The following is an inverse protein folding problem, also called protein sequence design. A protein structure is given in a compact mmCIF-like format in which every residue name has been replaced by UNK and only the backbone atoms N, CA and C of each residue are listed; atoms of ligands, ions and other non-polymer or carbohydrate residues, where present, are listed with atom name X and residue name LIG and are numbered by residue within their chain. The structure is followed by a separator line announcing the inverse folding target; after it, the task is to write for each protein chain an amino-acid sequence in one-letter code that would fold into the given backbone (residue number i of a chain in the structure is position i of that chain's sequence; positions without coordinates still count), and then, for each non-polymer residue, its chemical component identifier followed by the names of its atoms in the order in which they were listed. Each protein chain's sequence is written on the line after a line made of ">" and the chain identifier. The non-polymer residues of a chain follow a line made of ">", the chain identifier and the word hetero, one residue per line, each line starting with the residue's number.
data_IF_169727488061
#
_entry.id   IF_169727488061
#
_cell.length_a   1.000
_cell.length_b   1.000
_cell.length_c   1.000
_cell.angle_alpha   90.00
_cell.angle_beta   90.00
_cell.angle_gamma   90.00
#
_symmetry.space_group_name_H-M   'P 1'
#
loop_
_entity.id
_entity.type
_entity.pdbx_description
1 polymer ?
#
# COMPACT_ATOMS: atom_id res chain seq x y z
N UNK A 1 38.69 -85.49 -80.11
CA UNK A 1 38.96 -84.75 -78.94
C UNK A 1 38.57 -83.67 -79.09
N UNK A 2 36.60 -84.18 -78.70
CA UNK A 2 35.93 -82.60 -78.53
C UNK A 2 35.24 -81.78 -77.41
N UNK A 3 35.87 -80.74 -77.18
CA UNK A 3 35.56 -80.10 -75.83
C UNK A 3 33.81 -79.33 -75.95
N UNK A 4 32.96 -79.53 -75.45
CA UNK A 4 31.88 -79.04 -75.28
C UNK A 4 32.06 -77.81 -74.22
N UNK A 5 31.29 -76.67 -75.11
CA UNK A 5 31.23 -75.15 -74.25
C UNK A 5 30.58 -75.94 -73.23
N UNK A 6 30.68 -75.43 -71.71
CA UNK A 6 29.54 -75.12 -70.60
C UNK A 6 28.51 -73.81 -70.80
N UNK A 7 27.32 -73.78 -70.88
CA UNK A 7 26.51 -73.26 -70.75
C UNK A 7 26.11 -72.53 -69.88
N UNK A 8 26.99 -71.87 -69.10
CA UNK A 8 26.17 -71.61 -67.65
C UNK A 8 24.80 -71.02 -67.86
N UNK A 9 23.99 -71.54 -66.63
CA UNK A 9 22.35 -71.31 -66.66
C UNK A 9 22.22 -69.93 -66.07
N UNK A 10 21.55 -68.98 -66.06
CA UNK A 10 21.20 -67.61 -65.76
C UNK A 10 20.99 -67.56 -64.44
N UNK A 11 21.84 -66.86 -63.53
CA UNK A 11 21.18 -66.83 -62.22
C UNK A 11 19.58 -66.35 -61.95
N UNK A 12 19.02 -66.85 -60.88
CA UNK A 12 17.79 -66.18 -60.97
C UNK A 12 17.71 -65.13 -60.21
N UNK A 13 17.20 -63.92 -60.18
CA UNK A 13 17.07 -62.47 -59.02
C UNK A 13 16.66 -62.88 -57.74
N UNK A 14 17.78 -62.74 -57.46
CA UNK A 14 17.54 -62.72 -55.57
C UNK A 14 16.10 -61.99 -54.97
N UNK A 15 15.34 -63.10 -54.47
CA UNK A 15 14.53 -62.37 -53.69
C UNK A 15 14.88 -61.55 -52.61
N UNK A 16 16.31 -61.86 -51.83
CA UNK A 16 17.03 -60.85 -51.19
C UNK A 16 17.01 -59.63 -51.49
N UNK A 17 17.28 -58.93 -52.69
CA UNK A 17 17.33 -57.68 -53.36
C UNK A 17 16.33 -56.89 -53.10
N UNK A 18 14.87 -57.78 -53.48
CA UNK A 18 13.48 -56.81 -53.41
C UNK A 18 13.45 -56.75 -52.19
N UNK A 19 13.74 -57.38 -50.82
CA UNK A 19 13.44 -57.89 -49.46
C UNK A 19 14.11 -56.74 -49.16
N UNK A 20 15.13 -56.45 -49.40
CA UNK A 20 16.29 -55.24 -49.03
C UNK A 20 15.87 -54.03 -49.00
N UNK A 21 15.61 -53.91 -50.81
CA UNK A 21 15.03 -52.43 -51.20
C UNK A 21 13.95 -51.91 -50.62
N UNK A 22 12.46 -53.22 -50.19
CA UNK A 22 11.73 -52.66 -49.22
C UNK A 22 11.67 -52.10 -48.32
N UNK A 23 12.99 -53.26 -47.73
CA UNK A 23 13.15 -53.06 -46.20
C UNK A 23 13.37 -51.29 -46.09
N UNK A 24 14.46 -50.85 -47.04
CA UNK A 24 15.18 -49.55 -47.11
C UNK A 24 13.78 -48.70 -47.19
N UNK A 25 13.24 -48.64 -47.94
CA UNK A 25 12.21 -47.88 -48.54
C UNK A 25 11.14 -47.65 -47.22
N UNK A 26 11.00 -48.58 -46.60
CA UNK A 26 10.01 -48.38 -45.09
C UNK A 26 11.00 -47.75 -44.49
N UNK A 27 12.37 -47.63 -44.48
CA UNK A 27 13.13 -46.91 -42.86
C UNK A 27 13.31 -45.25 -43.56
N UNK A 28 12.88 -45.53 -44.67
CA UNK A 28 13.28 -43.90 -45.48
C UNK A 28 12.08 -43.46 -45.77
N UNK A 29 10.54 -44.15 -45.19
CA UNK A 29 9.53 -43.53 -45.24
C UNK A 29 8.91 -42.87 -43.70
N UNK A 30 10.00 -43.75 -42.78
CA UNK A 30 9.79 -44.27 -41.51
C UNK A 30 10.67 -42.70 -40.68
N UNK A 31 11.75 -42.46 -41.63
CA UNK A 31 12.11 -41.17 -41.33
C UNK A 31 11.49 -40.32 -41.73
N UNK A 32 11.19 -40.52 -42.46
CA UNK A 32 10.55 -38.63 -44.15
C UNK A 32 9.03 -38.80 -42.78
N UNK A 33 8.51 -39.76 -42.33
CA UNK A 33 7.40 -39.31 -41.40
C UNK A 33 7.67 -38.98 -40.24
N UNK A 34 8.87 -39.16 -39.40
CA UNK A 34 9.42 -38.46 -38.49
C UNK A 34 10.09 -36.94 -38.31
N UNK A 35 10.85 -36.94 -39.68
CA UNK A 35 11.14 -35.86 -39.98
C UNK A 35 9.87 -35.09 -39.81
N UNK A 36 9.03 -35.23 -41.09
CA UNK A 36 7.93 -34.66 -41.10
C UNK A 36 6.90 -34.03 -39.80
N UNK A 37 7.10 -35.38 -38.73
CA UNK A 37 6.28 -35.22 -37.62
C UNK A 37 7.26 -33.95 -36.62
N UNK A 38 8.45 -33.97 -36.99
CA UNK A 38 8.99 -32.95 -35.83
C UNK A 38 9.34 -31.46 -36.69
N UNK A 39 8.75 -31.54 -38.16
CA UNK A 39 9.02 -30.23 -38.28
C UNK A 39 7.40 -29.77 -38.85
N UNK A 40 6.29 -30.61 -38.16
CA UNK A 40 4.98 -30.20 -38.06
C UNK A 40 4.70 -29.73 -36.61
N UNK A 41 5.04 -30.29 -35.61
CA UNK A 41 4.30 -30.46 -34.59
C UNK A 41 5.98 -30.44 -33.30
N UNK A 42 6.72 -31.07 -33.15
CA UNK A 42 8.39 -30.66 -32.32
C UNK A 42 8.88 -29.17 -32.35
N UNK A 43 8.93 -28.49 -33.25
CA UNK A 43 9.54 -27.37 -33.32
C UNK A 43 8.98 -26.13 -32.79
N UNK A 44 7.28 -26.22 -32.60
CA UNK A 44 6.72 -25.44 -31.44
C UNK A 44 6.64 -25.23 -30.47
N UNK A 45 7.31 -26.39 -29.85
CA UNK A 45 7.39 -26.26 -28.38
C UNK A 45 8.83 -26.50 -28.05
N UNK A 46 9.01 -25.64 -26.76
CA UNK A 46 9.91 -25.44 -25.94
C UNK A 46 9.81 -26.06 -24.59
N UNK A 47 10.38 -27.15 -24.10
CA UNK A 47 10.28 -27.21 -22.77
C UNK A 47 11.61 -27.52 -21.52
N UNK A 48 11.34 -26.75 -20.21
CA UNK A 48 12.69 -27.11 -19.38
C UNK A 48 12.20 -27.95 -18.02
N UNK A 49 13.24 -28.48 -18.01
CA UNK A 49 12.71 -29.12 -16.53
C UNK A 49 13.51 -28.17 -14.94
N UNK A 50 13.88 -27.72 -15.60
CA UNK A 50 14.65 -26.26 -15.04
C UNK A 50 13.80 -25.14 -14.32
N UNK A 51 12.42 -25.68 -13.98
CA UNK A 51 11.27 -24.89 -13.29
C UNK A 51 10.64 -24.98 -11.83
N UNK A 52 10.79 -23.98 -11.40
CA UNK A 52 9.97 -23.72 -9.79
C UNK A 52 9.54 -22.92 -9.53
N UNK A 53 8.32 -23.03 -8.74
CA UNK A 53 7.13 -22.27 -7.89
C UNK A 53 7.93 -21.40 -7.20
N UNK A 54 7.42 -20.19 -7.21
CA UNK A 54 7.94 -19.02 -6.83
C UNK A 54 6.47 -18.05 -6.10
N UNK A 55 7.04 -17.46 -5.16
CA UNK A 55 5.47 -16.31 -4.80
C UNK A 55 6.24 -15.39 -3.71
N UNK A 56 5.38 -14.65 -3.76
CA UNK A 56 6.20 -13.42 -2.59
C UNK A 56 6.18 -13.87 -1.24
N UNK A 57 6.60 -14.09 -0.58
CA UNK A 57 6.95 -13.82 1.10
C UNK A 57 6.70 -12.40 1.51
N UNK A 58 5.78 -12.28 2.70
CA UNK A 58 4.98 -11.39 3.39
C UNK A 58 5.79 -11.25 4.27
N UNK A 59 7.22 -10.33 5.15
CA UNK A 59 7.76 -10.94 6.40
C UNK A 59 7.11 -9.38 7.58
N UNK A 60 6.31 -10.57 8.08
CA UNK A 60 6.00 -9.88 9.39
C UNK A 60 6.80 -8.93 10.20
N UNK A 61 7.19 -7.81 10.57
CA UNK A 61 7.87 -7.27 11.55
C UNK A 61 6.93 -6.37 12.38
N UNK A 62 7.18 -6.23 13.36
CA UNK A 62 7.04 -5.63 14.62
C UNK A 62 7.19 -3.98 14.08
N UNK A 63 6.25 -2.78 14.33
CA UNK A 63 6.54 -1.29 14.27
C UNK A 63 6.64 -0.66 15.32
N UNK A 64 6.39 -1.52 16.68
CA UNK A 64 6.88 -0.98 18.01
C UNK A 64 7.43 -2.62 18.43
N UNK A 65 8.34 -1.47 19.49
CA UNK A 65 9.16 -2.61 20.61
C UNK A 65 8.24 -3.34 21.54
N UNK A 66 8.49 -4.34 22.21
CA UNK A 66 7.54 -5.28 23.30
C UNK A 66 7.74 -6.26 23.13
N UNK A 67 7.17 -7.06 24.29
CA UNK A 67 7.25 -8.83 25.19
C UNK A 67 6.48 -9.19 24.48
N UNK A 68 6.70 -10.39 23.45
CA UNK A 68 5.78 -11.07 23.21
C UNK A 68 4.70 -11.77 24.25
N UNK A 69 3.48 -11.67 24.40
CA UNK A 69 2.70 -11.94 25.46
C UNK A 69 1.74 -13.49 24.84
N UNK A 70 1.54 -13.22 23.17
CA UNK A 70 0.66 -14.83 22.76
C UNK A 70 0.96 -14.49 21.34
N UNK A 71 0.69 -15.56 20.70
CA UNK A 71 1.00 -15.76 19.43
C UNK A 71 -0.19 -16.36 19.14
N UNK A 72 -1.03 -16.03 17.77
CA UNK A 72 -2.28 -16.98 17.59
C UNK A 72 -2.47 -17.20 15.87
N UNK A 73 -1.02 -17.57 15.59
CA UNK A 73 -1.17 -18.45 13.88
C UNK A 73 0.52 -18.73 14.02
N UNK A 74 0.69 -20.03 13.95
CA UNK A 74 1.96 -21.47 13.46
C UNK A 74 2.02 -21.75 12.00
N UNK A 75 3.51 -21.98 11.98
CA UNK A 75 3.45 -22.78 10.75
C UNK A 75 2.77 -23.28 10.04
N UNK A 76 2.21 -23.34 8.89
CA UNK A 76 1.10 -24.16 7.94
C UNK A 76 -0.41 -23.41 8.16
N UNK A 77 -0.50 -23.05 9.30
CA UNK A 77 -1.89 -22.50 9.39
C UNK A 77 -2.23 -20.78 8.08
N UNK A 78 -3.49 -20.82 7.97
CA UNK A 78 -3.94 -20.07 7.12
C UNK A 78 -4.13 -19.13 8.14
N UNK A 79 -4.07 -17.78 7.22
CA UNK A 79 -4.54 -16.66 7.83
C UNK A 79 -5.42 -15.45 6.94
N UNK A 80 -6.11 -15.02 7.74
CA UNK A 80 -6.79 -13.75 6.60
C UNK A 80 -5.85 -12.44 7.02
N UNK A 81 -6.46 -12.04 5.88
CA UNK A 81 -6.14 -10.21 6.17
C UNK A 81 -6.49 -9.87 6.96
N UNK A 82 -5.72 -8.53 7.84
CA UNK A 82 -6.30 -7.95 9.06
C UNK A 82 -6.44 -8.91 10.52
N UNK A 83 -5.97 -10.31 10.39
CA UNK A 83 -6.07 -11.24 11.45
C UNK A 83 -5.16 -11.19 12.27
N UNK A 84 -4.94 -10.90 13.64
CA UNK A 84 -4.33 -10.48 14.68
C UNK A 84 -2.82 -12.25 14.46
N UNK A 85 -1.93 -11.92 14.35
CA UNK A 85 -0.69 -12.71 14.56
C UNK A 85 0.30 -13.40 15.83
N UNK A 86 0.43 -12.30 16.24
CA UNK A 86 1.14 -11.62 17.34
C UNK A 86 0.57 -10.55 18.51
N UNK A 87 0.31 -10.79 19.76
CA UNK A 87 -0.13 -9.76 20.64
C UNK A 87 1.59 -9.13 21.52
N UNK A 88 2.17 -8.12 21.54
CA UNK A 88 2.76 -7.96 22.07
C UNK A 88 2.12 -7.39 23.41
N UNK A 89 2.68 -7.11 24.56
CA UNK A 89 2.50 -6.77 25.79
C UNK A 89 1.86 -5.44 25.84
N UNK A 90 0.69 -5.06 25.88
CA UNK A 90 -0.06 -3.22 25.29
C UNK A 90 0.36 -2.44 27.11
N UNK A 91 0.66 -3.21 28.28
CA UNK A 91 0.72 -2.35 29.31
C UNK A 91 1.69 -0.86 29.42
N UNK A 92 2.63 -1.03 28.60
CA UNK A 92 3.28 0.15 28.46
C UNK A 92 2.91 1.65 27.65
N UNK A 93 2.55 0.81 26.67
CA UNK A 93 1.34 1.80 25.55
C UNK A 93 -0.09 2.28 26.10
N UNK A 94 -0.36 1.33 26.42
CA UNK A 94 -1.93 1.67 26.95
C UNK A 94 -1.55 2.56 28.35
N UNK A 95 -0.89 2.55 29.20
CA UNK A 95 -0.38 3.64 30.00
C UNK A 95 0.05 5.13 29.33
N UNK A 96 0.92 4.90 28.05
CA UNK A 96 1.52 6.48 27.14
C UNK A 96 -0.19 6.87 26.52
N UNK A 97 -0.63 6.06 26.63
CA UNK A 97 -2.22 6.36 25.56
C UNK A 97 -2.99 6.97 26.91
N UNK A 98 -2.96 6.49 27.78
CA UNK A 98 -4.17 7.01 28.92
C UNK A 98 -3.59 8.80 29.55
N UNK A 99 -1.81 8.53 29.47
CA UNK A 99 -1.44 9.95 29.44
C UNK A 99 -1.59 10.63 28.99
N UNK A 100 -1.57 10.74 27.40
CA UNK A 100 -1.91 11.65 26.14
C UNK A 100 -3.18 11.98 26.38
N UNK A 101 -4.40 11.13 26.64
CA UNK A 101 -5.67 11.61 26.05
C UNK A 101 -6.05 12.37 27.65
N UNK A 102 -5.46 12.19 28.72
CA UNK A 102 -5.80 13.20 29.85
C UNK A 102 -4.84 14.42 29.70
N UNK A 103 -3.55 14.77 28.74
CA UNK A 103 -2.87 15.66 28.47
C UNK A 103 -4.06 16.04 27.48
N UNK A 104 -4.38 15.89 26.46
CA UNK A 104 -5.31 16.35 25.82
C UNK A 104 -6.53 16.97 25.85
N UNK A 105 -7.42 16.47 26.91
CA UNK A 105 -8.20 16.83 27.55
C UNK A 105 -7.71 18.21 28.57
N UNK A 106 -6.92 17.92 29.19
CA UNK A 106 -6.21 19.34 29.95
C UNK A 106 -6.01 20.71 29.33
N UNK A 107 -4.84 20.21 27.68
CA UNK A 107 -4.90 21.29 26.92
C UNK A 107 -6.24 21.81 26.26
N UNK A 108 -7.19 20.97 26.13
CA UNK A 108 -8.59 21.82 25.96
C UNK A 108 -9.03 22.50 26.65
N UNK A 109 -9.11 22.21 27.84
CA UNK A 109 -9.84 23.08 29.18
C UNK A 109 -8.73 24.14 29.49
N UNK A 110 -7.80 23.73 29.14
CA UNK A 110 -6.55 25.31 29.33
C UNK A 110 -7.19 26.75 28.41
N UNK A 111 -7.12 25.95 26.88
CA UNK A 111 -7.03 27.11 25.76
C UNK A 111 -8.60 27.25 26.19
N UNK A 112 -9.93 26.93 26.32
CA UNK A 112 -11.06 26.95 27.04
C UNK A 112 -11.14 28.35 27.45
N UNK A 113 -10.15 28.34 28.84
CA UNK A 113 -10.22 29.46 29.81
C UNK A 113 -9.47 30.68 29.48
N UNK A 114 -8.59 30.54 28.53
CA UNK A 114 -8.04 31.91 27.97
C UNK A 114 -9.18 32.36 26.80
N UNK A 115 -10.23 31.53 26.26
CA UNK A 115 -11.47 32.07 25.59
C UNK A 115 -12.53 32.94 26.50
N UNK A 116 -12.24 32.59 27.69
CA UNK A 116 -13.47 32.85 28.67
C UNK A 116 -12.43 33.76 29.05
N UNK A 117 -10.95 34.12 29.20
CA UNK A 117 -10.21 35.55 29.84
C UNK A 117 -10.75 36.94 28.48
N UNK A 118 -10.75 36.28 27.78
CA UNK A 118 -11.38 37.14 26.30
C UNK A 118 -12.65 37.79 26.69
N UNK A 119 -13.45 37.12 27.23
CA UNK A 119 -14.58 37.31 26.88
C UNK A 119 -14.97 38.46 28.34
N UNK A 120 -14.11 37.78 29.31
CA UNK A 120 -14.10 38.69 30.88
C UNK A 120 -13.48 40.22 30.26
N UNK A 121 -12.28 39.68 29.69
CA UNK A 121 -11.63 41.79 29.27
C UNK A 121 -12.47 42.16 28.38
N UNK A 122 -13.48 41.49 27.48
CA UNK A 122 -14.33 42.47 26.51
C UNK A 122 -15.49 42.98 27.41
N UNK A 123 -15.73 42.05 28.27
CA UNK A 123 -17.44 42.54 29.67
C UNK A 123 -16.54 44.14 30.20
N UNK A 124 -15.26 43.96 31.00
CA UNK A 124 -14.49 45.05 32.00
C UNK A 124 -14.78 46.19 30.73
N UNK A 125 -13.88 46.07 29.62
CA UNK A 125 -14.22 47.11 28.29
C UNK A 125 -15.51 47.78 28.35
N UNK A 126 -15.76 47.05 27.85
CA UNK A 126 -18.04 47.47 27.66
C UNK A 126 -18.20 48.32 29.16
N UNK A 127 -18.05 47.58 30.60
CA UNK A 127 -18.11 48.88 31.51
C UNK A 127 -17.62 50.09 31.70
N UNK A 128 -15.86 49.99 31.15
CA UNK A 128 -15.53 50.86 31.52
C UNK A 128 -15.72 52.19 29.99
N UNK A 129 -16.16 51.84 29.17
CA UNK A 129 -17.02 52.32 28.15
C UNK A 129 -18.17 53.37 28.40
N UNK A 130 -19.41 52.28 29.23
CA UNK A 130 -20.16 52.92 29.62
C UNK A 130 -19.87 54.28 30.42
N UNK A 131 -18.99 53.71 31.73
CA UNK A 131 -18.48 55.33 32.48
C UNK A 131 -18.08 55.61 31.91
N UNK A 132 -17.33 55.95 30.83
CA UNK A 132 -16.75 56.93 29.80
C UNK A 132 -17.80 58.22 28.81
N UNK A 133 -18.47 57.29 28.65
CA UNK A 133 -20.07 57.92 28.04
C UNK A 133 -20.13 58.67 29.05
N UNK A 134 -20.54 58.45 30.46
CA UNK A 134 -21.27 59.30 31.61
C UNK A 134 -20.23 60.48 31.89
N UNK A 135 -19.40 60.29 31.97
CA UNK A 135 -18.41 61.36 32.47
C UNK A 135 -18.52 62.24 31.01
N UNK A 136 -18.22 61.94 29.78
CA UNK A 136 -18.48 62.73 28.70
C UNK A 136 -19.74 64.04 28.84
N UNK A 137 -20.90 63.21 29.05
CA UNK A 137 -21.84 63.98 29.13
C UNK A 137 -21.89 64.74 30.50
N UNK A 138 -21.45 64.49 31.46
CA UNK A 138 -20.98 65.17 32.70
C UNK A 138 -20.57 66.37 32.71
N UNK A 139 -19.33 66.24 31.95
CA UNK A 139 -17.97 67.31 31.26
C UNK A 139 -18.74 68.38 30.01
N UNK A 140 -19.82 67.60 28.97
CA UNK A 140 -20.36 68.53 28.78
C UNK A 140 -21.48 69.65 29.12
N UNK A 141 -22.32 69.14 30.08
CA UNK A 141 -23.05 69.86 30.82
C UNK A 141 -22.67 70.55 31.79
N UNK A 142 -21.77 69.93 32.59
CA UNK A 142 -20.43 71.68 33.27
C UNK A 142 -20.25 72.68 32.12
N UNK A 143 -19.63 71.92 31.18
CA UNK A 143 -19.19 72.97 30.28
C UNK A 143 -20.06 74.26 29.85
N UNK A 144 -21.30 73.68 29.35
CA UNK A 144 -22.41 74.70 29.10
C UNK A 144 -22.50 75.58 30.54
N UNK A 145 -23.07 74.93 31.71
CA UNK A 145 -23.18 76.10 32.59
C UNK A 145 -21.79 76.42 33.15
N UNK A 146 -20.73 76.64 33.24
CA UNK A 146 -19.50 77.36 32.98
C UNK A 146 -19.65 78.67 32.17
N UNK A 147 -19.86 78.25 30.94
CA UNK A 147 -20.13 79.64 29.59
C UNK A 147 -21.25 80.62 29.94
N UNK A 148 -22.22 80.21 31.07
CA UNK A 148 -23.01 81.29 31.79
C UNK A 148 -22.51 81.43 33.65
N UNK A 149 -21.68 80.95 33.59
CA UNK A 149 -21.17 81.64 34.86
C UNK A 149 -21.62 80.93 36.11
N UNK A 150 -22.44 79.81 35.89
CA UNK A 150 -23.00 79.02 37.16
C UNK A 150 -22.41 78.23 37.74
N UNK A 151 -21.07 77.79 37.39
CA UNK A 151 -20.40 76.92 37.87
C UNK A 151 -18.78 77.50 38.03
N UNK A 152 -18.22 77.07 39.19
CA UNK A 152 -16.65 77.34 39.18
C UNK A 152 -15.69 76.97 38.00
N UNK A 153 -14.71 77.59 37.72
CA UNK A 153 -13.43 76.85 37.05
C UNK A 153 -12.89 75.85 37.42
N UNK A 154 -12.58 75.91 38.94
CA UNK A 154 -11.97 74.54 39.66
C UNK A 154 -13.07 72.91 39.23
N UNK A 155 -14.84 73.40 39.71
CA UNK A 155 -15.59 72.55 39.18
C UNK A 155 -15.34 71.96 37.86
N UNK A 156 -15.19 72.80 36.82
CA UNK A 156 -15.22 72.26 35.50
C UNK A 156 -13.84 72.15 35.17
N UNK A 157 -12.38 72.04 35.85
CA UNK A 157 -11.31 71.82 36.03
C UNK A 157 -11.50 70.13 36.57
N UNK A 158 -11.62 70.00 37.42
CA UNK A 158 -12.06 68.53 38.03
C UNK A 158 -12.80 68.05 37.15
N UNK A 159 -14.05 67.91 36.26
CA UNK A 159 -15.01 67.44 35.30
C UNK A 159 -13.91 66.72 34.19
N UNK A 160 -13.24 67.94 33.62
CA UNK A 160 -12.10 67.51 32.35
C UNK A 160 -11.30 66.56 32.85
N UNK A 161 -10.62 66.74 34.59
CA UNK A 161 -9.39 65.18 34.62
C UNK A 161 -10.24 64.16 35.02
N UNK A 162 -11.40 63.95 35.90
CA UNK A 162 -12.56 63.19 35.44
C UNK A 162 -12.70 62.24 34.05
N UNK A 163 -12.86 63.13 32.91
CA UNK A 163 -13.38 62.48 31.68
C UNK A 163 -11.73 62.20 31.24
N UNK A 164 -10.44 62.49 31.56
CA UNK A 164 -9.34 62.49 30.84
C UNK A 164 -9.32 60.93 31.57
N UNK A 165 -9.04 60.97 32.88
CA UNK A 165 -9.13 59.32 33.55
C UNK A 165 -9.78 58.19 32.85
N UNK A 166 -11.24 58.53 32.68
CA UNK A 166 -12.19 57.76 32.31
C UNK A 166 -11.60 57.18 30.72
N UNK A 167 -11.08 58.09 29.98
CA UNK A 167 -10.19 57.54 29.07
C UNK A 167 -8.96 57.12 28.87
N UNK A 168 -8.26 57.23 29.82
CA UNK A 168 -7.02 56.55 30.01
C UNK A 168 -7.37 54.93 30.96
N UNK A 169 -8.76 55.08 31.33
CA UNK A 169 -9.19 53.74 31.82
C UNK A 169 -9.72 53.05 30.85
N UNK A 170 -10.22 53.86 29.73
CA UNK A 170 -11.15 52.93 28.36
C UNK A 170 -9.90 52.35 27.68
N UNK A 171 -8.88 53.36 27.51
CA UNK A 171 -7.58 52.78 26.69
C UNK A 171 -7.01 51.84 26.65
N UNK A 172 -6.66 51.50 28.72
CA UNK A 172 -5.83 50.55 29.48
C UNK A 172 -6.90 48.98 28.85
N UNK A 173 -8.05 49.45 29.12
CA UNK A 173 -8.77 48.30 28.86
C UNK A 173 -8.34 47.45 27.69
N UNK A 174 -8.80 48.51 26.82
CA UNK A 174 -8.84 48.03 25.24
C UNK A 174 -7.37 47.41 25.04
N UNK A 175 -6.06 47.58 25.44
CA UNK A 175 -4.86 46.94 25.18
C UNK A 175 -4.98 45.55 25.98
N UNK A 176 -5.65 45.48 27.25
CA UNK A 176 -6.02 44.08 28.11
C UNK A 176 -6.95 42.67 26.92
N UNK A 177 -7.91 43.47 26.49
CA UNK A 177 -8.45 42.67 25.27
C UNK A 177 -7.79 42.14 24.07
N UNK A 178 -6.40 43.54 23.49
CA UNK A 178 -6.40 42.93 22.63
C UNK A 178 -4.81 41.92 23.14
N UNK A 179 -4.11 42.21 24.13
CA UNK A 179 -3.30 41.12 24.74
C UNK A 179 -4.34 39.99 24.54
N UNK A 180 -5.42 39.74 25.46
CA UNK A 180 -5.79 38.29 25.63
C UNK A 180 -6.44 37.63 24.52
N UNK A 181 -6.91 38.77 23.57
CA UNK A 181 -6.82 38.11 22.06
C UNK A 181 -5.39 37.74 21.06
N UNK A 182 -4.65 38.25 21.13
CA UNK A 182 -3.17 37.95 20.97
C UNK A 182 -3.21 36.43 21.13
N UNK A 183 -3.31 36.01 22.49
CA UNK A 183 -3.10 34.46 23.05
C UNK A 183 -4.03 33.28 22.36
N UNK A 184 -4.73 34.13 21.88
CA UNK A 184 -6.09 32.58 21.42
C UNK A 184 -6.17 33.03 19.31
N UNK A 185 -5.06 34.18 18.90
CA UNK A 185 -4.94 34.12 17.33
C UNK A 185 -6.37 33.96 17.04
N UNK A 186 -7.44 34.71 17.30
CA UNK A 186 -8.87 34.44 16.30
C UNK A 186 -9.31 33.12 15.54
N UNK A 187 -8.63 32.03 16.77
CA UNK A 187 -8.91 30.62 16.07
C UNK A 187 -9.78 29.98 16.55
N UNK A 188 -10.21 28.84 16.21
CA UNK A 188 -11.61 28.20 16.97
C UNK A 188 -10.43 26.69 18.12
N UNK A 189 -10.71 26.43 19.47
CA UNK A 189 -10.17 25.48 20.18
C UNK A 189 -9.78 24.69 19.58
N UNK A 190 -10.58 23.92 18.21
CA UNK A 190 -9.78 22.62 18.17
C UNK A 190 -8.65 22.82 17.10
N UNK A 191 -8.46 24.26 16.36
CA UNK A 191 -7.22 24.35 15.55
C UNK A 191 -6.33 25.35 16.37
N UNK A 192 -6.34 25.45 17.91
CA UNK A 192 -5.17 26.14 18.43
C UNK A 192 -4.07 25.13 18.35
N UNK A 193 -3.03 26.13 18.29
CA UNK A 193 -1.28 24.92 17.94
C UNK A 193 -1.56 24.15 19.43
N UNK A 194 -1.61 24.52 20.60
CA UNK A 194 -1.12 23.31 21.54
C UNK A 194 -2.55 22.45 21.37
N UNK A 195 -3.79 22.84 21.44
CA UNK A 195 -4.45 21.83 21.07
C UNK A 195 -4.02 20.44 19.94
N UNK A 196 -3.97 21.11 18.89
CA UNK A 196 -3.10 19.94 17.48
C UNK A 196 -1.52 19.69 18.02
N UNK A 197 -0.74 20.11 18.61
CA UNK A 197 0.32 19.36 18.96
C UNK A 197 -0.13 18.30 20.47
N UNK A 198 -0.42 18.54 21.29
CA UNK A 198 -1.61 17.38 22.39
C UNK A 198 -2.15 16.27 21.58
N UNK A 199 -2.95 16.69 20.32
CA UNK A 199 -3.65 15.56 19.46
C UNK A 199 -3.02 14.67 19.07
N UNK A 200 -1.84 15.39 17.86
CA UNK A 200 -0.46 14.68 17.58
C UNK A 200 0.13 13.43 18.70
N UNK A 201 0.59 14.41 19.32
CA UNK A 201 0.69 13.17 21.09
C UNK A 201 -0.14 12.39 21.09
N UNK A 202 -1.07 12.16 21.55
CA UNK A 202 -2.30 10.95 21.30
C UNK A 202 -2.74 10.36 20.27
N UNK A 203 -2.26 10.71 19.13
CA UNK A 203 -2.60 10.39 17.85
C UNK A 203 -1.13 9.30 17.75
N UNK A 204 -0.03 9.53 18.01
CA UNK A 204 0.98 8.51 18.08
C UNK A 204 1.46 7.86 19.05
N UNK A 205 0.52 7.84 20.28
CA UNK A 205 0.39 6.86 21.55
C UNK A 205 -0.85 5.76 21.03
N UNK A 206 -1.83 6.28 20.64
CA UNK A 206 -3.03 5.30 19.98
C UNK A 206 -2.10 4.36 18.66
N UNK A 207 -1.50 5.17 17.77
CA UNK A 207 -0.88 3.81 16.82
C UNK A 207 0.52 3.07 17.42
N UNK A 208 0.85 3.36 18.62
CA UNK A 208 1.66 2.90 19.15
C UNK A 208 0.99 1.66 19.76
N UNK A 209 -0.18 1.45 20.64
CA UNK A 209 -0.49 1.01 21.45
C UNK A 209 -1.39 0.43 20.20
N UNK A 210 -2.33 0.29 19.25
CA UNK A 210 -2.74 0.23 17.57
C UNK A 210 -1.74 -1.13 17.71
N UNK A 211 -0.56 -0.89 16.98
CA UNK A 211 0.67 -1.75 16.87
C UNK A 211 1.01 -2.67 17.47
N UNK A 212 0.89 -2.54 19.20
CA UNK A 212 1.30 -4.03 19.85
C UNK A 212 0.21 -5.30 19.34
N UNK A 213 -0.42 -5.26 18.89
CA UNK A 213 -1.56 -6.22 18.10
C UNK A 213 -0.90 -6.58 16.46
N UNK A 214 -0.05 -7.26 16.26
CA UNK A 214 0.61 -7.68 15.03
C UNK A 214 -0.66 -8.47 14.08
N UNK A 215 -1.06 -7.88 13.03
CA UNK A 215 -1.96 -8.03 12.02
C UNK A 215 -1.26 -8.85 10.79
N UNK A 216 -1.82 -9.58 10.10
CA UNK A 216 -1.63 -9.81 9.00
C UNK A 216 -1.98 -8.96 7.56
N UNK A 217 -0.28 -8.53 6.68
CA UNK A 217 -1.57 -7.54 5.94
C UNK A 217 -1.90 -8.26 4.30
N UNK A 218 -2.13 -9.43 4.26
CA UNK A 218 -1.94 -10.44 3.70
C UNK A 218 -3.30 -11.45 3.95
N UNK A 219 -4.03 -12.43 3.28
CA UNK A 219 -4.64 -13.72 3.55
C UNK A 219 -3.57 -13.96 3.19
N UNK A 220 -3.26 -15.53 3.60
CA UNK A 220 -2.23 -16.35 3.54
C UNK A 220 -1.92 -17.75 3.84
N UNK A 221 -0.45 -18.52 3.88
CA UNK A 221 0.03 -19.22 4.80
C UNK A 221 1.10 -18.88 5.42
N UNK A 222 1.00 -19.12 7.08
CA UNK A 222 2.59 -19.29 7.69
C UNK A 222 3.00 -19.76 7.02
N UNK A 223 4.76 -19.64 6.45
CA UNK A 223 5.17 -20.42 5.64
C UNK A 223 6.52 -20.36 6.44
N UNK A 224 6.94 -19.61 7.95
CA UNK A 224 7.66 -19.53 8.84
C UNK A 224 8.05 -18.32 10.00
N UNK A 225 7.61 -19.26 11.01
CA UNK A 225 7.71 -18.48 12.39
C UNK A 225 9.09 -18.45 13.45
N UNK A 226 9.86 -17.38 13.78
CA UNK A 226 11.28 -17.15 14.47
C UNK A 226 10.52 -16.78 15.78
N UNK A 227 9.88 -15.93 16.04
CA UNK A 227 8.94 -15.25 17.12
C UNK A 227 8.47 -16.58 18.64
N UNK A 228 9.04 -16.16 19.32
CA UNK A 228 8.62 -17.06 20.93
C UNK A 228 8.04 -16.04 21.66
N UNK A 229 6.54 -17.16 22.42
CA UNK A 229 6.12 -15.99 23.42
C UNK A 229 7.45 -15.55 24.60
N UNK A 230 7.26 -14.31 25.42
CA UNK A 230 8.27 -14.32 26.01
C UNK A 230 9.34 -13.66 25.60
N UNK A 231 9.22 -13.58 24.26
CA UNK A 231 10.58 -12.77 23.51
C UNK A 231 10.49 -11.62 23.67
N UNK A 232 11.67 -10.31 23.97
CA UNK A 232 11.43 -9.34 23.45
C UNK A 232 11.75 -8.83 22.12
N UNK A 233 10.92 -8.17 20.97
CA UNK A 233 10.71 -7.80 19.88
C UNK A 233 11.06 -6.87 19.54
N UNK A 234 11.84 -6.04 18.05
CA UNK A 234 12.09 -4.90 17.74
C UNK A 234 11.59 -4.21 16.69
N UNK A 235 11.44 -3.14 16.43
CA UNK A 235 10.98 -2.72 14.87
C UNK A 235 12.17 -3.15 13.72
N UNK A 236 11.70 -3.89 13.08
CA UNK A 236 12.62 -4.50 11.92
C UNK A 236 13.39 -6.42 11.76
N UNK A 237 12.61 -6.55 12.80
CA UNK A 237 12.93 -7.97 13.31
C UNK A 237 11.66 -8.69 12.58
N UNK A 238 12.60 -9.87 11.67
CA UNK A 238 11.38 -10.27 11.22
C UNK A 238 10.12 -11.89 11.79
N UNK A 239 9.09 -11.53 12.38
CA UNK A 239 8.79 -12.96 13.49
C UNK A 239 8.34 -14.15 12.60
N UNK A 240 7.79 -13.72 11.28
CA UNK A 240 6.91 -14.30 10.68
C UNK A 240 6.69 -14.20 9.14
N UNK A 241 6.66 -15.15 7.90
CA UNK A 241 6.43 -14.86 6.37
C UNK A 241 5.17 -15.46 6.81
N UNK A 242 4.43 -14.81 5.54
CA UNK A 242 3.19 -15.20 5.02
C UNK A 242 3.31 -14.79 3.92
N UNK A 243 3.20 -16.01 3.37
CA UNK A 243 2.42 -16.56 1.52
C UNK A 243 1.08 -17.10 1.31
N UNK A 244 1.10 -15.89 0.51
CA UNK A 244 -0.30 -15.50 -0.15
C UNK A 244 -0.31 -16.35 -1.49
N UNK A 245 -1.10 -17.74 -1.59
CA UNK A 245 -1.72 -18.82 -1.73
C UNK A 245 -2.18 -18.74 -3.67
N UNK A 246 -2.98 -17.48 -3.51
CA UNK A 246 -3.16 -17.07 -4.78
C UNK A 246 -2.10 -16.40 -5.72
N UNK A 247 -1.33 -15.90 -5.27
CA UNK A 247 -0.20 -15.27 -5.70
C UNK A 247 1.35 -16.22 -6.32
N UNK A 248 1.06 -16.82 -6.53
CA UNK A 248 2.49 -18.08 -7.10
C UNK A 248 2.66 -17.73 -8.53
N UNK A 249 3.19 -18.09 -8.90
CA UNK A 249 4.44 -18.20 -10.37
C UNK A 249 4.85 -18.97 -10.26
N UNK A 250 5.63 -19.20 -11.90
CA UNK A 250 6.59 -20.55 -11.80
C UNK A 250 7.75 -19.65 -12.62
N UNK A 251 8.94 -20.09 -12.15
CA UNK A 251 10.22 -19.39 -13.03
C UNK A 251 10.62 -20.76 -13.41
N UNK A 252 10.82 -20.75 -14.90
CA UNK A 252 11.48 -21.41 -15.91
C UNK A 252 12.42 -21.01 -16.21
N UNK A 253 13.36 -21.56 -15.91
CA UNK A 253 14.77 -21.41 -16.44
C UNK A 253 15.36 -21.93 -17.77
N UNK A 254 15.13 -21.46 -18.96
CA UNK A 254 15.69 -21.98 -20.70
C UNK A 254 16.76 -21.41 -20.79
N UNK A 255 17.09 -22.17 -21.73
CA UNK A 255 18.51 -21.88 -22.54
C UNK A 255 18.17 -20.59 -23.15
N UNK A 256 19.49 -19.62 -23.19
CA UNK A 256 19.77 -18.59 -24.30
C UNK A 256 18.83 -18.82 -25.79
N UNK A 257 19.33 -20.09 -26.45
CA UNK A 257 19.02 -20.65 -27.54
C UNK A 257 17.45 -20.98 -27.82
N UNK A 258 16.66 -21.04 -26.55
CA UNK A 258 15.55 -21.86 -26.99
C UNK A 258 14.64 -20.21 -26.42
N UNK A 259 15.01 -19.06 -26.29
CA UNK A 259 14.60 -17.49 -25.68
C UNK A 259 14.35 -17.17 -27.62
N UNK A 260 14.54 -17.44 -28.70
CA UNK A 260 14.71 -16.93 -30.10
C UNK A 260 12.93 -16.93 -30.45
N UNK A 261 12.15 -17.54 -30.20
CA UNK A 261 11.16 -17.73 -30.41
C UNK A 261 9.70 -17.26 -29.20
N UNK A 262 10.40 -17.27 -28.19
CA UNK A 262 9.60 -17.04 -27.08
C UNK A 262 9.36 -15.54 -27.11
N UNK A 263 7.76 -15.26 -26.49
CA UNK A 263 7.04 -14.08 -26.74
C UNK A 263 6.39 -13.40 -25.52
N UNK A 264 6.02 -12.31 -24.71
CA UNK A 264 5.12 -12.56 -23.81
C UNK A 264 3.24 -12.68 -24.00
N UNK A 265 2.65 -13.54 -23.09
CA UNK A 265 1.61 -13.74 -23.49
C UNK A 265 1.45 -15.34 -24.19
N UNK A 266 2.30 -15.76 -24.57
CA UNK A 266 2.36 -17.20 -25.51
C UNK A 266 1.68 -18.45 -23.78
N UNK A 267 1.21 -19.19 -24.16
CA UNK A 267 0.72 -20.41 -23.33
C UNK A 267 1.62 -21.12 -23.01
N UNK A 268 1.41 -21.54 -21.48
CA UNK A 268 2.40 -22.84 -21.49
C UNK A 268 1.57 -23.36 -20.52
N UNK A 269 2.30 -25.25 -20.94
CA UNK A 269 1.34 -26.10 -20.02
C UNK A 269 2.72 -26.53 -18.73
N UNK A 270 1.79 -26.61 -17.52
CA UNK A 270 3.10 -26.73 -16.50
C UNK A 270 2.73 -28.06 -15.86
N UNK A 271 3.52 -28.55 -15.30
CA UNK A 271 3.47 -29.81 -14.65
C UNK A 271 3.97 -30.15 -13.63
N UNK A 272 3.35 -30.08 -12.00
CA UNK A 272 4.06 -30.30 -10.94
C UNK A 272 4.69 -31.37 -10.76
N UNK A 273 5.88 -31.97 -10.38
CA UNK A 273 6.23 -32.90 -9.83
C UNK A 273 5.50 -33.52 -8.64
N UNK A 274 4.79 -32.92 -7.54
CA UNK A 274 4.05 -33.31 -6.27
C UNK A 274 3.07 -34.17 -6.78
N UNK A 275 2.68 -33.68 -8.15
CA UNK A 275 1.23 -34.26 -8.31
C UNK A 275 1.17 -35.79 -9.79
N UNK A 276 2.54 -35.90 -9.85
CA UNK A 276 3.09 -37.21 -10.58
C UNK A 276 2.62 -37.12 -12.16
N UNK A 277 2.25 -35.71 -13.09
CA UNK A 277 2.10 -35.58 -13.85
C UNK A 277 0.57 -35.58 -14.39
N UNK A 278 -0.46 -36.16 -13.39
CA UNK A 278 -1.93 -36.10 -13.38
C UNK A 278 -2.29 -34.93 -13.62
N UNK A 279 -1.77 -33.69 -12.99
CA UNK A 279 -2.46 -32.44 -13.04
C UNK A 279 -1.55 -31.86 -14.00
N UNK A 280 -2.24 -31.04 -14.78
CA UNK A 280 -1.40 -30.24 -15.60
C UNK A 280 -1.92 -29.09 -15.61
N UNK A 281 -1.47 -27.66 -15.25
CA UNK A 281 -1.88 -26.07 -14.68
C UNK A 281 -1.40 -25.76 -16.37
N UNK A 282 -1.88 -24.85 -16.47
CA UNK A 282 -2.22 -23.63 -17.46
C UNK A 282 -1.95 -22.49 -16.93
N UNK A 283 -0.77 -21.66 -17.75
CA UNK A 283 -0.08 -20.61 -17.32
C UNK A 283 0.20 -19.63 -18.81
N UNK A 284 0.81 -18.47 -18.43
CA UNK A 284 0.77 -17.85 -19.43
C UNK A 284 2.46 -16.94 -19.13
N UNK A 285 3.46 -16.51 -20.28
CA UNK A 285 4.31 -15.82 -20.01
C UNK A 285 4.26 -14.76 -19.86
N UNK A 286 4.46 -14.12 -18.97
CA UNK A 286 4.27 -12.72 -18.34
C UNK A 286 5.72 -11.97 -18.18
N UNK A 287 6.80 -12.43 -18.12
CA UNK A 287 7.85 -11.95 -18.19
C UNK A 287 9.19 -12.37 -18.71
N UNK A 288 10.29 -11.98 -19.58
CA UNK A 288 11.65 -12.78 -20.12
C UNK A 288 12.36 -11.87 -18.83
N UNK A 289 13.28 -12.58 -18.17
CA UNK A 289 14.42 -11.87 -17.55
C UNK A 289 15.05 -11.06 -18.27
N UNK A 290 15.26 -10.40 -17.66
CA UNK A 290 16.42 -9.05 -18.17
C UNK A 290 18.22 -9.93 -17.98
N UNK A 291 18.61 -11.18 -17.37
CA UNK A 291 19.42 -10.92 -17.27
C UNK A 291 19.69 -12.65 -17.10
N UNK A 292 20.92 -13.33 -17.24
CA UNK A 292 21.01 -14.94 -16.76
C UNK A 292 21.40 -14.92 -15.12
N UNK A 293 21.04 -16.10 -14.71
CA UNK A 293 20.83 -16.41 -13.29
C UNK A 293 22.65 -16.04 -12.69
N UNK A 294 23.31 -16.35 -13.34
CA UNK A 294 24.56 -16.11 -13.19
C UNK A 294 25.31 -14.48 -13.24
N UNK A 295 24.53 -13.38 -13.91
CA UNK A 295 24.79 -12.23 -13.66
C UNK A 295 23.91 -11.14 -12.55
N UNK A 296 23.12 -11.82 -11.79
CA UNK A 296 22.70 -11.66 -11.05
C UNK A 296 23.09 -12.06 -9.83
N UNK A 297 23.91 -12.90 -9.40
CA UNK A 297 24.11 -13.69 -8.48
C UNK A 297 25.72 -12.94 -7.79
N UNK A 298 25.32 -13.19 -6.38
CA UNK A 298 26.28 -12.66 -5.51
C UNK A 298 27.86 -12.66 -5.81
N UNK A 299 28.26 -13.50 -5.77
CA UNK A 299 29.21 -13.89 -6.29
C UNK A 299 29.88 -14.47 -8.08
N UNK A 300 29.41 -13.71 -8.96
CA UNK A 300 29.60 -13.70 -10.14
C UNK A 300 30.80 -14.91 -10.49
N UNK A 301 30.48 -16.28 -11.32
CA UNK A 301 31.80 -17.12 -11.94
C UNK A 301 32.74 -16.05 -12.83
N UNK A 302 33.82 -15.80 -11.86
CA UNK A 302 35.05 -15.28 -12.94
C UNK A 302 35.74 -16.85 -13.76
N UNK A 303 36.00 -16.57 -14.52
CA UNK A 303 37.35 -17.46 -15.25
C UNK A 303 38.32 -16.43 -15.72
N UNK A 304 38.71 -16.14 -14.37
CA UNK A 304 40.11 -15.25 -14.67
C UNK A 304 41.58 -16.24 -15.00
N UNK A 305 41.42 -17.24 -14.94
CA UNK A 305 42.68 -17.97 -15.04
C UNK A 305 42.68 -19.44 -15.57
N UNK A 306 42.39 -19.56 -16.64
CA UNK A 306 41.91 -21.04 -18.01
C UNK A 306 41.41 -20.67 -18.93
N UNK A 307 41.67 -22.13 -19.69
CA UNK A 307 40.70 -21.77 -21.10
C UNK A 307 39.34 -21.52 -20.70
N UNK A 308 39.23 -20.06 -21.68
CA UNK A 308 37.95 -19.84 -22.29
C UNK A 308 36.97 -20.57 -22.85
N UNK A 309 35.29 -21.35 -21.91
CA UNK A 309 34.72 -22.64 -22.50
C UNK A 309 33.01 -21.75 -22.25
N UNK A 310 33.04 -21.85 -23.79
CA UNK A 310 31.31 -21.38 -23.74
C UNK A 310 30.64 -21.90 -23.18
N UNK A 311 30.00 -21.53 -21.90
CA UNK A 311 28.35 -21.80 -21.09
C UNK A 311 27.53 -21.35 -21.53
N UNK A 312 26.46 -22.10 -22.27
CA UNK A 312 25.20 -21.84 -22.20
C UNK A 312 23.97 -21.26 -21.09
N UNK A 313 24.38 -20.14 -20.89
CA UNK A 313 23.08 -19.64 -20.04
C UNK A 313 21.85 -19.50 -19.63
N UNK A 314 21.30 -19.07 -18.54
CA UNK A 314 19.75 -19.72 -18.74
C UNK A 314 19.34 -18.59 -18.37
N UNK A 315 18.00 -18.16 -18.73
CA UNK A 315 17.21 -16.99 -18.44
C UNK A 315 16.01 -16.99 -17.88
N UNK A 316 15.67 -16.71 -16.23
CA UNK A 316 14.52 -17.15 -16.50
C UNK A 316 13.50 -16.43 -16.51
N UNK A 317 12.19 -17.06 -16.50
CA UNK A 317 11.14 -16.51 -17.74
C UNK A 317 9.61 -16.93 -16.54
N UNK A 318 9.60 -16.25 -16.28
CA UNK A 318 8.28 -15.90 -15.29
C UNK A 318 6.88 -16.05 -16.05
N UNK A 319 6.43 -17.15 -15.54
CA UNK A 319 4.93 -18.12 -15.79
C UNK A 319 3.96 -17.37 -15.05
N UNK A 320 3.04 -16.72 -15.21
CA UNK A 320 1.86 -16.65 -13.99
C UNK A 320 1.09 -17.92 -14.45
N UNK A 321 0.41 -18.19 -13.32
CA UNK A 321 -0.49 -19.44 -13.33
C UNK A 321 -2.32 -19.32 -12.87
N UNK A 322 -2.78 -19.88 -13.44
CA UNK A 322 -4.58 -19.43 -13.37
C UNK A 322 -4.73 -19.60 -11.87
N UNK A 323 -5.36 -19.02 -11.22
CA UNK A 323 -5.85 -18.51 -9.67
C UNK A 323 -6.59 -20.01 -9.47
N UNK A 324 -7.69 -19.90 -9.98
CA UNK A 324 -8.79 -20.61 -10.01
C UNK A 324 -7.73 -22.54 -9.74
N UNK A 325 -6.90 -22.90 -11.04
CA UNK A 325 -6.19 -23.88 -10.53
C UNK A 325 -4.87 -24.29 -9.52
N UNK A 326 -4.64 -23.08 -8.65
CA UNK A 326 -4.19 -22.58 -7.84
C UNK A 326 -4.88 -23.01 -6.27
N UNK A 327 -6.37 -22.97 -6.47
CA UNK A 327 -7.45 -23.38 -5.54
C UNK A 327 -7.50 -24.45 -5.29
N UNK A 328 -7.67 -25.01 -6.73
CA UNK A 328 -8.21 -26.49 -7.10
C UNK A 328 -6.66 -27.84 -6.06
N UNK A 329 -5.56 -27.04 -7.39
CA UNK A 329 -4.86 -27.93 -6.36
C UNK A 329 -3.32 -27.19 -6.14
N UNK A 330 -3.17 -26.82 -4.88
CA UNK A 330 -2.68 -25.85 -4.37
C UNK A 330 -0.98 -26.35 -4.29
N UNK A 331 -0.17 -25.15 -4.90
CA UNK A 331 1.25 -25.54 -5.10
C UNK A 331 2.15 -24.52 -3.82
N UNK A 332 3.40 -25.35 -3.30
CA UNK A 332 4.03 -24.48 -2.68
C UNK A 332 5.49 -23.81 -2.67
N UNK A 333 6.05 -22.95 -2.78
CA UNK A 333 7.13 -22.16 -3.00
C UNK A 333 8.26 -23.33 -3.07
N UNK A 334 9.12 -23.54 -3.90
CA UNK A 334 10.41 -24.57 -4.30
C UNK A 334 9.95 -25.62 -4.97
N UNK A 335 8.53 -25.90 -4.96
CA UNK A 335 8.29 -26.74 -5.86
C UNK A 335 9.37 -26.79 -7.10
N UNK A 336 9.69 -28.41 -7.85
CA UNK A 336 10.37 -28.52 -8.93
C UNK A 336 8.99 -28.53 -10.08
N UNK A 337 8.72 -28.18 -10.92
CA UNK A 337 8.00 -28.03 -12.34
C UNK A 337 8.68 -28.64 -13.62
N UNK A 338 7.84 -28.85 -14.75
CA UNK A 338 7.86 -29.15 -15.97
C UNK A 338 7.60 -27.69 -16.80
N UNK A 339 7.99 -27.31 -17.64
CA UNK A 339 7.19 -26.00 -18.43
C UNK A 339 7.60 -26.38 -19.79
N UNK A 340 6.49 -26.17 -20.52
CA UNK A 340 5.89 -26.25 -21.70
C UNK A 340 5.41 -24.94 -22.33
N UNK A 341 6.37 -24.44 -23.25
CA UNK A 341 6.08 -23.37 -23.81
C UNK A 341 5.30 -23.77 -25.16
N UNK A 342 4.76 -23.12 -25.89
CA UNK A 342 3.94 -23.12 -26.90
C UNK A 342 4.43 -21.94 -27.67
N UNK A 343 5.63 -22.10 -28.71
CA UNK A 343 5.84 -21.25 -29.67
C UNK A 343 4.97 -20.82 -30.89
N UNK A 344 3.46 -21.06 -31.25
CA UNK A 344 2.97 -20.88 -32.32
C UNK A 344 2.54 -19.68 -32.33
N UNK A 345 1.90 -19.14 -31.21
CA UNK A 345 2.04 -17.64 -30.95
C UNK A 345 3.27 -16.74 -31.26
N UNK A 346 3.73 -16.04 -31.87
CA UNK A 346 4.72 -15.21 -32.19
C UNK A 346 4.34 -13.15 -32.14
N UNK A 347 2.92 -13.47 -32.18
CA UNK A 347 2.54 -11.89 -32.32
C UNK A 347 3.07 -10.47 -30.73
N UNK A 348 3.45 -11.33 -29.86
CA UNK A 348 3.85 -10.79 -28.70
C UNK A 348 5.29 -10.04 -28.68
N UNK A 349 5.29 -9.34 -27.57
CA UNK A 349 6.59 -8.78 -27.78
C UNK A 349 7.62 -9.40 -26.77
N UNK A 350 8.73 -9.20 -27.04
CA UNK A 350 9.93 -9.69 -25.89
C UNK A 350 9.72 -8.51 -25.04
N UNK A 351 9.69 -7.89 -24.83
CA UNK A 351 9.57 -6.64 -23.21
C UNK A 351 8.49 -6.25 -23.44
N UNK A 352 7.94 -5.40 -21.88
CA UNK A 352 6.89 -5.07 -21.84
C UNK A 352 7.03 -3.70 -22.18
N UNK A 353 6.53 -2.94 -23.60
CA UNK A 353 6.48 -1.83 -23.80
C UNK A 353 5.52 -0.10 -22.98
N UNK A 354 4.38 -0.91 -22.23
CA UNK A 354 4.19 0.20 -21.03
C UNK A 354 4.54 -0.23 -19.96
N UNK A 355 4.28 1.09 -19.06
CA UNK A 355 5.17 0.94 -17.51
C UNK A 355 3.63 0.30 -16.99
N UNK A 356 3.85 -0.12 -15.69
CA UNK A 356 3.01 -0.71 -15.20
C UNK A 356 2.21 0.89 -14.30
N UNK A 357 0.63 0.75 -14.50
CA UNK A 357 -0.54 1.63 -13.95
C UNK A 357 -0.83 1.31 -12.46
N UNK A 358 -0.69 2.20 -12.00
CA UNK A 358 -0.59 1.99 -10.36
C UNK A 358 -0.02 0.74 -9.70
N UNK A 359 -0.36 0.67 -8.33
CA UNK A 359 0.51 -0.03 -7.27
C UNK A 359 -0.38 -1.65 -8.09
N UNK A 360 0.82 -2.04 -8.24
CA UNK A 360 0.79 -3.63 -8.18
C UNK A 360 -0.05 -4.98 -6.83
N UNK A 361 0.59 -4.37 -5.77
CA UNK A 361 0.17 -4.99 -4.61
C UNK A 361 0.19 -3.85 -3.47
N UNK A 362 -0.99 -3.82 -2.89
CA UNK A 362 -1.36 -2.74 -1.55
C UNK A 362 -1.97 -3.22 -0.44
N UNK A 363 -1.87 -2.75 0.49
CA UNK A 363 -2.73 -2.79 1.59
C UNK A 363 -3.29 -1.82 2.36
N UNK A 364 -5.08 -2.00 2.81
CA UNK A 364 -5.30 -0.99 3.89
C UNK A 364 -5.49 -1.39 4.90
N UNK A 365 -4.94 -2.71 5.61
CA UNK A 365 -5.22 -3.15 7.16
C UNK A 365 -4.78 -1.87 8.13
N UNK A 366 -3.68 -0.79 7.46
CA UNK A 366 -3.22 0.12 9.02
C UNK A 366 -4.23 1.71 8.65
N UNK A 367 -4.74 1.86 7.57
CA UNK A 367 -5.49 2.85 7.21
C UNK A 367 -6.50 3.38 8.37
N UNK A 368 -6.98 2.21 9.35
CA UNK A 368 -8.24 2.19 9.87
C UNK A 368 -7.67 2.76 11.16
N UNK A 369 -6.46 2.49 11.48
CA UNK A 369 -5.85 2.62 12.70
C UNK A 369 -5.66 4.31 12.83
N UNK A 370 -5.36 5.31 11.84
CA UNK A 370 -5.27 6.45 11.72
C UNK A 370 -6.94 7.14 11.76
N UNK A 371 -7.75 6.48 11.22
CA UNK A 371 -9.11 6.97 11.41
C UNK A 371 -9.80 6.56 12.69
N UNK A 372 -9.63 5.64 13.27
CA UNK A 372 -9.66 5.57 15.25
C UNK A 372 -9.39 6.14 15.71
N UNK A 373 -7.85 7.04 15.51
CA UNK A 373 -7.35 8.01 16.50
C UNK A 373 -8.05 9.22 16.21
N UNK A 374 -8.27 9.70 15.26
CA UNK A 374 -8.40 10.82 14.85
C UNK A 374 -10.24 10.88 15.74
N UNK A 375 -11.17 10.19 15.47
CA UNK A 375 -12.30 9.89 15.96
C UNK A 375 -12.06 9.86 17.36
N UNK A 376 -11.52 9.26 18.20
CA UNK A 376 -11.25 9.20 19.28
C UNK A 376 -10.45 10.90 20.02
N UNK A 377 -9.56 11.53 19.28
CA UNK A 377 -9.31 13.01 19.43
C UNK A 377 -10.41 13.90 18.96
N UNK A 378 -11.16 13.49 18.14
CA UNK A 378 -12.65 14.34 18.08
C UNK A 378 -13.37 14.07 19.55
N UNK A 379 -14.16 13.07 19.71
CA UNK A 379 -14.66 12.63 20.92
C UNK A 379 -14.36 13.26 22.32
N UNK A 380 -13.21 13.37 22.38
CA UNK A 380 -12.19 14.22 23.67
C UNK A 380 -12.45 15.59 23.47
N UNK A 381 -12.07 16.09 22.77
CA UNK A 381 -12.09 17.62 22.11
C UNK A 381 -13.57 17.90 22.37
N UNK A 382 -14.54 17.12 21.78
CA UNK A 382 -16.20 17.71 21.83
C UNK A 382 -16.46 17.63 23.51
N UNK A 383 -16.08 16.44 23.82
CA UNK A 383 -16.59 16.32 25.12
C UNK A 383 -16.15 17.37 26.23
N UNK A 384 -15.09 18.06 25.93
CA UNK A 384 -14.48 19.15 26.66
C UNK A 384 -14.88 20.82 26.28
N UNK A 385 -15.59 20.91 25.23
CA UNK A 385 -16.18 21.92 24.67
C UNK A 385 -17.40 22.10 25.86
N UNK A 386 -17.77 23.14 25.85
CA UNK A 386 -18.91 23.81 26.25
C UNK A 386 -19.79 23.11 25.76
N UNK A 387 -21.49 23.13 26.38
CA UNK A 387 -22.35 22.09 25.50
C UNK A 387 -22.89 23.19 24.35
N UNK A 388 -22.75 24.80 24.57
CA UNK A 388 -23.71 25.65 23.46
C UNK A 388 -22.94 25.46 22.40
N UNK A 389 -21.16 25.42 22.42
CA UNK A 389 -20.43 25.43 20.99
C UNK A 389 -20.53 23.94 20.41
N UNK A 390 -21.17 22.60 21.22
CA UNK A 390 -21.16 21.46 20.52
C UNK A 390 -22.49 21.47 19.62
N UNK A 391 -23.41 22.14 19.42
CA UNK A 391 -24.11 22.09 18.92
C UNK A 391 -24.17 22.60 17.32
N UNK A 392 -23.14 24.26 17.32
CA UNK A 392 -22.35 24.62 16.20
C UNK A 392 -21.55 24.47 15.69
N UNK A 393 -20.38 23.51 15.75
CA UNK A 393 -19.84 22.07 15.59
C UNK A 393 -20.18 21.59 14.55
N UNK A 394 -21.30 20.83 14.66
CA UNK A 394 -22.21 19.85 14.19
C UNK A 394 -22.89 20.29 12.84
N UNK A 395 -22.86 21.64 13.25
CA UNK A 395 -23.60 22.40 11.71
C UNK A 395 -22.09 23.07 10.74
N UNK A 396 -21.39 22.53 10.65
CA UNK A 396 -20.24 22.83 9.44
C UNK A 396 -20.66 22.21 8.42
N UNK A 397 -20.57 23.22 7.26
CA UNK A 397 -21.14 22.55 6.04
C UNK A 397 -20.30 21.49 5.53
N UNK A 398 -20.78 20.08 5.75
CA UNK A 398 -20.59 19.03 4.96
C UNK A 398 -20.21 19.82 3.43
N UNK A 399 -18.94 19.68 2.82
CA UNK A 399 -18.80 20.25 1.42
C UNK A 399 -18.97 19.00 0.17
N UNK A 400 -20.12 19.09 0.37
CA UNK A 400 -20.75 18.35 -0.73
C UNK A 400 -20.37 18.51 -2.02
N UNK A 401 -18.86 17.24 -2.67
CA UNK A 401 -18.55 17.39 -3.35
C UNK A 401 -19.67 16.85 -4.81
N UNK A 402 -19.91 18.35 -5.46
CA UNK A 402 -20.68 18.09 -6.38
C UNK A 402 -20.04 17.70 -7.54
N UNK A 403 -20.73 16.05 -8.07
CA UNK A 403 -20.26 15.33 -9.16
C UNK A 403 -20.50 16.35 -10.29
N UNK A 404 -19.95 16.66 -10.83
CA UNK A 404 -19.93 17.48 -12.30
C UNK A 404 -20.85 16.54 -13.22
N UNK A 405 -22.19 16.72 -13.42
CA UNK A 405 -23.06 16.53 -14.45
C UNK A 405 -22.61 16.81 -15.82
N UNK A 406 -22.34 16.18 -16.61
CA UNK A 406 -21.44 16.34 -18.07
C UNK A 406 -23.42 16.74 -18.56
N UNK A 407 -23.55 18.27 -19.47
CA UNK A 407 -25.04 18.17 -20.31
C UNK A 407 -25.52 17.37 -21.16
N UNK A 408 -26.13 16.69 -21.05
CA UNK A 408 -27.04 15.82 -22.06
C UNK A 408 -27.34 16.38 -23.09
N UNK A 409 -27.00 16.34 -24.45
CA UNK A 409 -27.33 17.40 -25.59
C UNK A 409 -28.65 16.43 -25.86
N UNK A 410 -30.21 17.19 -26.18
CA UNK A 410 -31.29 16.51 -26.57
C UNK A 410 -30.93 16.37 -28.31
N UNK A 411 -32.01 15.36 -28.35
CA UNK A 411 -31.84 14.87 -29.52
C UNK A 411 -32.59 15.70 -30.53
N UNK A 412 -32.04 16.07 -31.60
CA UNK A 412 -32.49 17.00 -32.48
C UNK A 412 -33.96 15.99 -33.30
N UNK A 413 -34.89 16.66 -33.22
CA UNK A 413 -36.56 16.25 -34.46
C UNK A 413 -35.65 16.23 -35.71
N UNK A 414 -36.19 15.08 -36.29
CA UNK A 414 -36.43 14.82 -37.98
C UNK A 414 -37.51 15.36 -38.18
N UNK A 415 -37.52 16.53 -38.70
CA UNK A 415 -38.76 16.88 -39.72
C UNK A 415 -38.83 16.44 -40.82
N UNK A 416 -39.19 15.28 -41.36
CA UNK A 416 -39.93 15.10 -42.91
C UNK A 416 -40.78 15.70 -43.22
N UNK A 417 -40.70 16.19 -44.61
CA UNK A 417 -41.70 16.97 -45.99
C UNK A 417 -40.48 17.16 -46.66
#
# INVERSE_FOLDING_TARGET
>A
MSQTPNTAAPAAPSRRGKLLRGLFAIVVLLLAALVLWYFMFGRWFEETDDAYVQGNQVQITPLVSGTVVAIAADDGMRVERGQLLVQLDPADTEVALQQAEANLAGTVRQVRGLYRSVEGAQADLNARQVTLKRMRADYARRKDLADTGAISSEELAHARDELASAEAAVAGSRETVERSRALVDDTVIATQPDVQAAAAQLRQAWLNNARAGIVSPVSGYVARRSVQVGQRVQPGNALMAVVPGEQMWVEANFKETQLRHMRLGQEVELRADLYGGDVGYKGRVTSLGMGTGSAFSLLPAQNASGNWIKIVQRVPVRIAIDAKQLAEHPLRIGLSMKAEVSLRDQEGTVLPVEAAKGNVFDTDVYAKQLHDADDMIHTIIQGNLPQSAAASAATGPVATAAARQQPTTPPRASNAG
#
